data_IF_721139853228
#
_entry.id   IF_721139853228
#
_cell.length_a   1.000
_cell.length_b   1.000
_cell.length_c   1.000
_cell.angle_alpha   90.00
_cell.angle_beta   90.00
_cell.angle_gamma   90.00
#
_symmetry.space_group_name_H-M   'P 1'
#
loop_
_entity.id
_entity.type
_entity.pdbx_description
1 polymer ?
#
# COMPACT_ATOMS: atom_id res chain seq x y z
N UNK A 1 -66.36 -57.98 49.98
CA UNK A 1 -64.55 -58.62 49.98
C UNK A 1 -63.69 -57.34 49.81
N UNK A 2 -63.17 -56.45 50.23
CA UNK A 2 -62.46 -55.21 49.69
C UNK A 2 -60.89 -56.11 50.22
N UNK A 3 -60.23 -56.44 49.14
CA UNK A 3 -58.62 -57.25 48.77
C UNK A 3 -58.11 -55.57 48.44
N UNK A 4 -57.39 -55.01 50.20
CA UNK A 4 -55.99 -54.19 49.58
C UNK A 4 -55.06 -54.51 49.39
N UNK A 5 -54.20 -54.01 48.18
CA UNK A 5 -53.01 -54.04 47.48
C UNK A 5 -52.27 -52.99 48.50
N UNK A 6 -51.09 -53.91 48.21
CA UNK A 6 -50.04 -53.29 48.96
C UNK A 6 -49.12 -52.15 47.81
N UNK A 7 -48.44 -51.63 48.51
CA UNK A 7 -47.81 -50.12 48.00
C UNK A 7 -46.72 -50.39 47.00
N UNK A 8 -46.95 -49.86 45.85
CA UNK A 8 -45.48 -50.20 44.80
C UNK A 8 -44.55 -50.04 46.00
N UNK A 9 -42.97 -50.36 45.26
CA UNK A 9 -41.62 -49.76 46.01
C UNK A 9 -41.21 -48.42 45.14
N UNK A 10 -40.53 -47.82 45.85
CA UNK A 10 -40.21 -46.38 45.40
C UNK A 10 -38.79 -46.92 43.91
N UNK A 11 -39.47 -46.26 42.86
CA UNK A 11 -37.78 -46.33 41.56
C UNK A 11 -36.96 -45.49 42.27
N UNK A 12 -35.81 -46.40 42.60
CA UNK A 12 -34.54 -45.98 43.03
C UNK A 12 -34.34 -45.01 41.38
N UNK A 13 -33.91 -44.10 41.89
CA UNK A 13 -33.14 -43.03 40.61
C UNK A 13 -31.82 -43.76 40.47
N UNK A 14 -31.71 -43.66 39.16
CA UNK A 14 -30.11 -43.87 39.00
C UNK A 14 -29.25 -43.26 39.36
N UNK A 15 -28.30 -43.43 39.30
CA UNK A 15 -26.76 -42.42 40.34
C UNK A 15 -26.42 -42.02 39.01
N UNK A 16 -26.01 -40.69 39.16
CA UNK A 16 -25.47 -39.30 38.33
C UNK A 16 -24.37 -40.09 37.77
N UNK A 17 -24.47 -40.52 36.28
CA UNK A 17 -23.79 -40.56 35.14
C UNK A 17 -22.36 -39.80 35.69
N UNK A 18 -21.23 -39.93 36.35
CA UNK A 18 -19.95 -38.94 36.15
C UNK A 18 -19.60 -38.32 35.28
N UNK A 19 -19.55 -36.83 34.49
CA UNK A 19 -19.10 -36.64 33.43
C UNK A 19 -17.61 -37.02 32.79
N UNK A 20 -17.99 -38.08 31.68
CA UNK A 20 -16.70 -38.77 31.26
C UNK A 20 -15.76 -37.20 30.50
N UNK A 21 -14.30 -37.07 31.84
CA UNK A 21 -13.49 -35.75 31.82
C UNK A 21 -13.70 -35.92 29.91
N UNK A 22 -13.31 -34.95 28.91
CA UNK A 22 -13.16 -35.17 27.28
C UNK A 22 -11.55 -35.29 27.83
N UNK A 23 -10.45 -35.95 27.23
CA UNK A 23 -9.42 -35.68 26.93
C UNK A 23 -9.06 -34.16 26.15
N UNK A 24 -8.57 -33.20 26.44
CA UNK A 24 -7.97 -32.00 25.96
C UNK A 24 -6.39 -32.57 25.72
N UNK A 25 -5.84 -31.99 24.61
CA UNK A 25 -5.26 -32.15 23.78
C UNK A 25 -4.01 -30.91 24.65
N UNK A 26 -3.21 -31.35 25.02
CA UNK A 26 -2.36 -30.29 25.62
C UNK A 26 -1.93 -29.15 24.32
N UNK A 27 -2.02 -27.99 24.93
CA UNK A 27 -1.90 -26.56 24.32
C UNK A 27 -0.03 -26.97 23.77
N UNK A 28 -0.08 -26.84 22.59
CA UNK A 28 1.48 -26.35 22.51
C UNK A 28 1.64 -25.34 22.62
N UNK A 29 2.98 -25.39 22.61
CA UNK A 29 3.82 -24.08 23.55
C UNK A 29 3.83 -22.62 22.63
N UNK A 30 3.37 -22.94 21.40
CA UNK A 30 3.26 -21.77 20.99
C UNK A 30 1.63 -21.56 20.99
N UNK A 31 0.40 -22.11 21.86
CA UNK A 31 -0.71 -21.90 21.41
C UNK A 31 -1.24 -20.23 21.67
N UNK A 32 -0.69 -20.12 22.87
CA UNK A 32 -1.44 -18.33 22.96
C UNK A 32 -0.19 -17.36 22.48
N UNK A 33 0.91 -17.61 21.57
CA UNK A 33 1.56 -16.76 20.57
C UNK A 33 0.32 -16.72 19.26
N UNK A 34 -0.15 -18.09 18.93
CA UNK A 34 -1.46 -17.78 17.74
C UNK A 34 -2.42 -17.19 17.87
N UNK A 35 -3.13 -17.33 19.60
CA UNK A 35 -4.22 -17.21 20.08
C UNK A 35 -4.25 -15.91 20.37
N UNK A 36 -3.02 -15.37 20.69
CA UNK A 36 -3.17 -13.61 20.35
C UNK A 36 -2.75 -13.16 19.06
N UNK A 37 -1.95 -13.47 18.05
CA UNK A 37 -1.89 -13.25 17.11
C UNK A 37 -3.48 -13.09 16.11
N UNK A 38 -4.05 -14.54 16.16
CA UNK A 38 -5.50 -14.56 15.86
C UNK A 38 -6.91 -13.25 16.15
N UNK A 39 -6.59 -13.36 17.38
CA UNK A 39 -7.10 -12.10 18.18
C UNK A 39 -6.75 -11.32 17.59
N UNK A 40 -5.93 -10.37 17.63
CA UNK A 40 -5.49 -9.30 17.21
C UNK A 40 -5.52 -8.90 15.61
N UNK A 41 -5.48 -9.85 14.68
CA UNK A 41 -5.54 -9.91 13.50
C UNK A 41 -6.86 -9.73 12.94
N UNK A 42 -8.13 -10.82 13.85
CA UNK A 42 -9.62 -10.88 13.29
C UNK A 42 -10.02 -9.77 14.66
N UNK A 43 -10.14 -8.90 15.08
CA UNK A 43 -10.98 -8.01 16.21
C UNK A 43 -11.34 -7.60 14.97
N UNK A 44 -12.61 -7.25 15.42
CA UNK A 44 -14.03 -6.51 14.93
C UNK A 44 -13.64 -5.07 14.82
N UNK A 45 -13.42 -4.63 13.25
CA UNK A 45 -13.54 -3.19 13.44
C UNK A 45 -14.52 -2.56 14.58
N UNK A 46 -14.27 -1.14 14.85
CA UNK A 46 -14.87 -0.21 15.63
C UNK A 46 -16.41 0.15 15.05
N UNK A 47 -17.50 0.30 15.27
CA UNK A 47 -18.49 0.77 15.07
C UNK A 47 -18.27 2.15 14.05
N UNK A 48 -19.40 2.22 13.36
CA UNK A 48 -19.00 3.23 12.24
C UNK A 48 -19.76 4.61 12.64
N UNK A 49 -18.84 5.75 12.61
CA UNK A 49 -18.68 6.99 13.20
C UNK A 49 -19.86 7.69 12.94
N UNK A 50 -20.83 8.04 14.21
CA UNK A 50 -22.06 8.69 14.35
C UNK A 50 -21.79 10.37 14.67
N UNK A 51 -22.30 11.09 13.70
CA UNK A 51 -22.04 12.75 13.51
C UNK A 51 -23.33 13.54 13.98
N UNK A 52 -23.35 14.47 14.49
CA UNK A 52 -24.74 15.44 14.61
C UNK A 52 -24.71 16.58 13.19
N UNK A 53 -25.54 16.62 13.03
CA UNK A 53 -25.87 17.33 11.84
C UNK A 53 -24.24 18.67 11.44
N UNK A 54 -24.09 19.41 12.10
CA UNK A 54 -23.01 20.48 12.16
C UNK A 54 -21.57 20.06 12.21
N UNK A 55 -21.30 19.32 12.82
CA UNK A 55 -20.02 18.35 12.73
C UNK A 55 -20.09 17.51 11.25
N UNK A 56 -21.06 16.68 10.87
CA UNK A 56 -21.19 16.15 9.09
C UNK A 56 -20.91 17.06 8.62
N UNK A 57 -21.91 18.67 8.41
CA UNK A 57 -21.56 19.36 7.25
C UNK A 57 -19.76 20.12 7.29
N UNK A 58 -19.14 20.51 7.97
CA UNK A 58 -18.08 20.64 8.33
C UNK A 58 -17.11 19.50 8.15
N UNK A 59 -17.42 18.20 8.60
CA UNK A 59 -16.51 17.45 7.73
C UNK A 59 -16.61 17.13 6.26
N UNK A 60 -18.15 17.87 5.77
CA UNK A 60 -19.02 17.56 4.13
C UNK A 60 -18.09 18.32 3.80
N UNK A 61 -17.75 19.82 4.41
CA UNK A 61 -16.84 20.66 3.41
C UNK A 61 -15.63 20.91 3.09
N UNK A 62 -15.22 20.35 4.06
CA UNK A 62 -13.38 19.67 4.43
C UNK A 62 -13.40 18.76 3.39
N UNK A 63 -14.24 17.80 3.28
CA UNK A 63 -13.89 16.58 2.66
C UNK A 63 -13.82 17.25 1.12
N UNK A 64 -14.66 17.80 0.58
CA UNK A 64 -15.68 18.50 -1.05
C UNK A 64 -14.01 19.72 -1.26
N UNK A 65 -13.51 20.50 -0.18
CA UNK A 65 -12.47 21.13 -0.35
C UNK A 65 -11.21 20.50 -0.79
N UNK A 66 -10.73 19.50 -0.24
CA UNK A 66 -10.04 18.42 0.15
C UNK A 66 -10.03 17.54 -1.44
N UNK A 67 -11.01 17.25 -2.23
CA UNK A 67 -11.48 17.02 -3.43
C UNK A 67 -10.96 17.87 -4.59
N UNK A 68 -11.50 18.83 -4.41
CA UNK A 68 -11.16 20.19 -5.32
C UNK A 68 -9.56 20.75 -5.47
N UNK A 69 -9.27 20.34 -4.09
CA UNK A 69 -7.52 20.95 -4.37
C UNK A 69 -6.95 19.70 -4.75
N UNK A 70 -7.02 18.56 -4.78
CA UNK A 70 -6.34 17.03 -5.36
C UNK A 70 -6.49 17.70 -6.72
N UNK A 71 -7.91 17.29 -7.24
CA UNK A 71 -7.97 18.16 -8.30
C UNK A 71 -7.18 18.70 -9.06
N UNK A 72 -7.20 20.23 -8.52
CA UNK A 72 -6.44 20.77 -9.24
C UNK A 72 -4.25 20.71 -9.13
N UNK A 73 -4.42 19.78 -8.34
CA UNK A 73 -2.89 19.30 -8.02
C UNK A 73 -2.39 18.30 -9.58
N UNK A 74 -3.59 17.57 -9.27
CA UNK A 74 -3.07 16.60 -10.69
C UNK A 74 -3.79 17.18 -11.99
N UNK A 75 -4.45 18.30 -12.29
CA UNK A 75 -4.56 19.41 -13.40
C UNK A 75 -3.04 19.91 -13.79
N UNK A 76 -2.75 20.18 -12.78
CA UNK A 76 -1.39 21.21 -12.53
C UNK A 76 -0.23 20.51 -12.88
N UNK A 77 -0.21 18.74 -12.78
CA UNK A 77 0.88 18.39 -12.87
C UNK A 77 0.49 17.55 -14.47
N UNK A 78 -0.72 17.06 -14.69
CA UNK A 78 -0.71 16.61 -16.41
C UNK A 78 -0.74 17.78 -16.96
N UNK A 79 -0.76 18.94 -16.98
CA UNK A 79 -0.51 20.35 -18.09
C UNK A 79 0.91 20.31 -17.84
N UNK A 80 1.64 20.00 -16.78
CA UNK A 80 3.39 20.41 -16.84
C UNK A 80 3.70 19.01 -17.66
N UNK A 81 3.18 17.96 -17.00
CA UNK A 81 3.49 16.80 -18.36
C UNK A 81 3.66 17.41 -19.62
N UNK A 82 2.31 17.83 -20.25
CA UNK A 82 1.61 17.97 -21.28
C UNK A 82 2.98 18.97 -21.92
N UNK A 83 2.96 19.94 -20.91
CA UNK A 83 4.62 21.03 -22.01
C UNK A 83 5.52 20.81 -21.81
N UNK A 84 6.26 19.77 -21.06
CA UNK A 84 7.31 19.07 -21.00
C UNK A 84 7.30 18.33 -22.46
N UNK A 85 6.34 17.58 -22.69
CA UNK A 85 6.16 16.23 -24.05
C UNK A 85 6.12 17.59 -25.49
N UNK A 86 5.44 18.65 -24.83
CA UNK A 86 4.70 19.32 -26.16
C UNK A 86 6.62 20.00 -26.76
N UNK A 87 7.72 20.03 -25.45
CA UNK A 87 8.63 21.41 -25.59
C UNK A 87 9.76 19.46 -26.50
N UNK A 88 9.83 19.04 -25.67
CA UNK A 88 10.40 17.51 -26.33
C UNK A 88 10.36 17.36 -27.42
N UNK A 89 8.76 17.29 -28.05
CA UNK A 89 8.32 16.63 -29.45
C UNK A 89 8.66 18.11 -30.50
N UNK A 90 8.22 19.28 -30.14
CA UNK A 90 9.06 20.22 -31.06
C UNK A 90 10.52 19.70 -31.15
N UNK A 91 11.61 19.73 -30.10
CA UNK A 91 13.08 19.83 -29.94
C UNK A 91 13.53 19.07 -31.23
N UNK A 92 12.67 17.29 -30.95
CA UNK A 92 12.75 15.95 -31.53
C UNK A 92 12.27 16.84 -32.87
N UNK A 93 11.67 17.45 -33.48
CA UNK A 93 11.37 17.45 -34.82
C UNK A 93 12.04 18.54 -35.45
N UNK A 94 12.68 19.15 -35.01
CA UNK A 94 13.85 20.12 -35.92
C UNK A 94 14.90 19.70 -35.45
N UNK A 95 14.92 18.69 -34.65
CA UNK A 95 16.67 17.25 -34.55
C UNK A 95 15.92 16.31 -35.94
N UNK A 96 15.08 16.63 -36.32
CA UNK A 96 14.68 15.14 -37.71
C UNK A 96 15.30 16.12 -38.61
N UNK A 97 15.14 17.58 -38.94
CA UNK A 97 15.40 18.17 -39.73
C UNK A 97 16.70 18.71 -40.21
N UNK A 98 17.49 18.81 -38.58
CA UNK A 98 18.88 18.89 -39.20
C UNK A 98 19.84 18.20 -39.42
N UNK A 99 20.42 18.71 -40.48
CA UNK A 99 21.67 17.98 -41.28
C UNK A 99 23.30 18.87 -40.21
N UNK A 100 23.90 16.95 -40.02
CA UNK A 100 25.04 17.28 -39.44
C UNK A 100 25.39 16.85 -38.06
N UNK A 101 26.23 16.91 -37.46
CA UNK A 101 27.76 17.46 -37.54
C UNK A 101 28.28 17.13 -38.69
N UNK A 102 29.25 17.64 -39.68
CA UNK A 102 30.04 17.29 -40.69
C UNK A 102 29.53 16.37 -41.66
N UNK A 103 29.82 15.61 -42.35
CA UNK A 103 29.14 14.97 -43.44
C UNK A 103 28.20 13.80 -43.01
N UNK A 104 27.66 14.54 -41.66
CA UNK A 104 26.11 13.42 -41.94
C UNK A 104 24.95 13.85 -42.34
N UNK A 105 24.43 12.64 -42.44
CA UNK A 105 22.93 13.03 -43.00
C UNK A 105 21.73 13.33 -42.74
N UNK A 106 20.89 14.06 -43.04
CA UNK A 106 19.55 14.82 -42.29
C UNK A 106 19.23 13.67 -41.48
N UNK A 107 18.68 14.03 -40.48
CA UNK A 107 18.10 13.13 -39.13
C UNK A 107 18.83 12.50 -38.41
N UNK A 108 20.44 12.31 -38.65
CA UNK A 108 21.05 11.28 -37.85
C UNK A 108 20.87 11.54 -36.32
N UNK A 109 21.04 13.05 -35.73
CA UNK A 109 21.30 12.62 -34.91
C UNK A 109 19.67 12.75 -33.81
N UNK A 110 18.72 12.82 -34.83
CA UNK A 110 17.35 12.28 -34.28
C UNK A 110 17.28 10.63 -34.21
N UNK A 111 17.80 9.71 -35.08
CA UNK A 111 17.77 8.36 -35.00
C UNK A 111 18.38 7.78 -33.77
N UNK A 112 19.83 8.75 -33.82
CA UNK A 112 20.63 8.59 -32.65
C UNK A 112 19.72 8.47 -31.24
N UNK A 113 19.89 9.24 -30.79
CA UNK A 113 18.20 10.07 -29.94
C UNK A 113 17.46 9.07 -29.53
N UNK A 114 16.58 8.77 -30.40
CA UNK A 114 15.30 7.80 -30.49
C UNK A 114 16.04 6.32 -29.95
N UNK A 115 17.10 5.76 -30.20
CA UNK A 115 17.61 4.99 -29.35
C UNK A 115 17.00 4.65 -28.37
N UNK A 116 16.76 3.28 -27.73
CA UNK A 116 16.41 2.87 -26.35
C UNK A 116 17.58 2.32 -25.84
N UNK A 117 18.90 2.20 -25.96
CA UNK A 117 20.27 1.71 -25.65
C UNK A 117 20.42 1.92 -23.78
N UNK A 118 20.31 0.51 -23.01
CA UNK A 118 20.30 0.53 -21.58
C UNK A 118 19.05 1.64 -21.03
N UNK A 119 17.95 2.08 -21.67
CA UNK A 119 16.68 2.27 -20.83
C UNK A 119 15.65 1.18 -20.11
N UNK A 120 16.21 0.23 -20.91
CA UNK A 120 15.10 -1.34 -20.04
C UNK A 120 16.23 -2.09 -19.13
N UNK A 121 17.96 -1.83 -18.94
CA UNK A 121 18.44 -2.46 -18.01
C UNK A 121 18.52 -1.97 -16.46
N UNK A 122 19.13 -3.38 -15.80
CA UNK A 122 18.93 -2.85 -14.23
C UNK A 122 19.68 -1.13 -14.27
N UNK A 123 20.69 -1.27 -14.65
CA UNK A 123 21.64 0.08 -14.77
C UNK A 123 21.09 1.43 -15.58
N UNK A 124 19.17 1.52 -15.70
CA UNK A 124 18.72 2.51 -16.52
C UNK A 124 18.88 3.68 -15.87
N UNK A 125 18.72 3.59 -14.36
CA UNK A 125 18.71 4.89 -13.10
C UNK A 125 19.23 4.53 -12.47
N UNK A 126 20.38 5.43 -12.22
CA UNK A 126 21.28 5.77 -11.00
C UNK A 126 20.76 5.37 -9.52
N UNK A 127 21.25 4.51 -8.89
CA UNK A 127 20.23 4.27 -7.29
C UNK A 127 20.59 5.52 -6.72
N UNK A 128 21.59 6.13 -7.15
CA UNK A 128 21.73 7.58 -6.22
C UNK A 128 20.95 9.02 -6.41
N UNK A 129 20.49 8.61 -7.49
CA UNK A 129 19.60 9.38 -7.95
C UNK A 129 17.66 9.13 -7.19
N UNK A 130 17.54 7.89 -7.83
CA UNK A 130 16.72 7.20 -7.54
C UNK A 130 16.03 7.58 -5.68
N UNK A 131 16.64 8.56 -4.82
CA UNK A 131 16.35 8.56 -3.63
C UNK A 131 15.43 9.72 -3.23
N UNK A 132 14.54 8.91 -2.46
CA UNK A 132 13.11 9.90 -2.18
C UNK A 132 13.63 11.01 -1.26
N UNK A 133 12.26 11.52 -1.24
CA UNK A 133 12.77 13.31 -0.43
C UNK A 133 12.39 12.38 0.86
N UNK A 134 12.94 13.00 1.55
CA UNK A 134 12.76 12.58 3.47
C UNK A 134 12.15 13.95 4.01
N UNK A 135 11.67 13.91 5.08
CA UNK A 135 11.08 14.80 5.71
C UNK A 135 11.84 15.74 6.39
N UNK A 136 13.64 15.32 6.87
CA UNK A 136 14.10 16.08 7.29
C UNK A 136 15.53 15.73 6.54
N UNK A 137 16.18 16.82 6.26
CA UNK A 137 17.52 16.55 5.69
C UNK A 137 18.52 16.01 6.36
N UNK A 138 19.63 15.01 6.13
CA UNK A 138 20.32 14.37 6.19
C UNK A 138 21.78 15.49 7.12
N UNK A 139 22.42 15.11 8.29
CA UNK A 139 23.69 16.28 8.59
C UNK A 139 24.46 16.05 7.73
N UNK A 140 24.85 15.77 6.98
CA UNK A 140 25.68 15.85 5.81
C UNK A 140 24.31 15.96 4.28
N UNK A 141 23.51 17.18 3.76
CA UNK A 141 22.59 17.18 2.68
C UNK A 141 22.99 16.96 1.31
N UNK A 142 24.74 17.51 1.25
CA UNK A 142 25.00 17.23 -0.31
C UNK A 142 26.59 16.97 -0.16
N UNK A 143 26.80 15.56 -0.61
CA UNK A 143 28.51 15.93 -0.65
C UNK A 143 29.35 16.71 -1.87
N UNK A 144 29.69 17.51 -1.47
CA UNK A 144 30.68 18.89 -2.29
C UNK A 144 32.00 17.96 -2.36
N UNK A 145 32.88 17.15 -1.50
CA UNK A 145 33.44 16.32 -2.04
C UNK A 145 33.55 15.00 -2.62
N UNK A 146 32.58 15.07 -4.01
CA UNK A 146 32.29 13.76 -4.91
C UNK A 146 33.61 13.67 -5.80
N UNK A 147 34.56 12.49 -5.99
CA UNK A 147 35.11 12.16 -6.65
C UNK A 147 34.73 11.07 -7.99
N UNK A 148 35.32 11.34 -9.09
CA UNK A 148 34.89 10.19 -9.55
C UNK A 148 35.91 9.09 -9.08
N UNK A 149 35.62 8.28 -8.61
CA UNK A 149 35.98 6.74 -8.55
C UNK A 149 36.90 6.29 -9.84
N UNK A 150 38.68 6.26 -9.56
CA UNK A 150 39.23 5.29 -10.96
C UNK A 150 38.99 4.18 -10.49
N UNK A 151 38.85 3.58 -11.44
CA UNK A 151 39.13 2.31 -11.41
C UNK A 151 40.36 1.09 -11.66
#
# INVERSE_FOLDING_TARGET
>A
MLARTPPKPAAKKPAAAVPRKKHVQAKSENFYRIRTLRQNMFSPAPPPLRMARLRYLRHWTIHRAWQLFRRQQHQATERERHRIYSGMYNACEELRKTVGPGNRDEGYLYRVAMEKKGVWGTDAIPIEYARYQTDFPAKNAWNHDWKRHSN
#
